data_IF_890660003543
#
_entry.id   IF_890660003543
#
_cell.length_a   1.000
_cell.length_b   1.000
_cell.length_c   1.000
_cell.angle_alpha   90.00
_cell.angle_beta   90.00
_cell.angle_gamma   90.00
#
_symmetry.space_group_name_H-M   'P 1'
#
loop_
_entity.id
_entity.type
_entity.pdbx_description
1 polymer ?
#
# COMPACT_ATOMS: atom_id res chain seq x y z
N UNK A 1 24.48 37.50 -8.58
CA UNK A 1 24.41 36.42 -9.54
C UNK A 1 22.78 36.12 -9.95
N UNK A 2 22.05 36.84 -10.70
CA UNK A 2 20.55 36.71 -10.77
C UNK A 2 20.00 34.83 -11.44
N UNK A 3 19.45 34.80 -10.63
CA UNK A 3 18.82 32.93 -10.91
C UNK A 3 18.28 33.11 -12.18
N UNK A 4 18.49 31.81 -12.84
CA UNK A 4 17.99 31.87 -14.17
C UNK A 4 16.97 31.26 -14.24
N UNK A 5 16.10 31.62 -15.01
CA UNK A 5 14.78 31.72 -15.17
C UNK A 5 13.66 29.99 -15.22
N UNK A 6 15.39 29.03 -15.30
CA UNK A 6 14.96 28.13 -15.36
C UNK A 6 14.69 27.04 -13.62
N UNK A 7 16.22 27.92 -13.08
CA UNK A 7 15.53 27.54 -11.95
C UNK A 7 14.38 27.78 -10.81
N UNK A 8 13.66 29.19 -11.77
CA UNK A 8 11.94 29.43 -10.74
C UNK A 8 10.63 28.71 -11.64
N UNK A 9 10.75 28.06 -12.74
CA UNK A 9 10.40 27.07 -13.34
C UNK A 9 10.38 25.40 -12.62
N UNK A 10 11.49 25.19 -12.92
CA UNK A 10 12.18 23.31 -11.57
C UNK A 10 11.21 23.84 -10.26
N UNK A 11 11.55 25.02 -9.96
CA UNK A 11 11.15 24.85 -7.92
C UNK A 11 9.51 24.92 -8.34
N UNK A 12 9.02 25.99 -9.16
CA UNK A 12 7.10 25.74 -9.17
C UNK A 12 6.88 24.40 -9.96
N UNK A 13 7.42 23.57 -10.32
CA UNK A 13 7.06 22.14 -10.88
C UNK A 13 7.32 21.57 -9.88
N UNK A 14 7.99 21.04 -9.48
CA UNK A 14 8.76 21.06 -8.09
C UNK A 14 7.83 20.95 -6.88
N UNK A 15 7.50 22.14 -6.57
CA UNK A 15 6.27 22.32 -5.02
C UNK A 15 5.10 22.36 -5.79
N UNK A 16 4.23 21.95 -6.67
CA UNK A 16 3.34 21.88 -7.56
C UNK A 16 2.88 20.05 -6.97
N UNK A 17 4.06 19.46 -7.75
CA UNK A 17 4.18 17.79 -7.56
C UNK A 17 4.15 17.42 -5.91
N UNK A 18 5.16 18.47 -5.41
CA UNK A 18 5.17 17.89 -3.70
C UNK A 18 4.37 18.38 -2.70
N UNK A 19 3.23 19.42 -3.24
CA UNK A 19 2.55 19.70 -2.78
C UNK A 19 1.27 18.91 -1.88
N UNK A 20 0.58 17.74 -2.84
CA UNK A 20 -0.30 16.87 -2.13
C UNK A 20 0.56 15.60 -1.36
N UNK A 21 1.69 15.56 -1.53
CA UNK A 21 2.27 14.52 -0.59
C UNK A 21 2.95 15.32 0.82
N UNK A 22 3.17 16.75 0.88
CA UNK A 22 2.73 17.81 2.13
C UNK A 22 1.90 17.57 2.83
N UNK A 23 0.72 17.55 1.89
CA UNK A 23 -0.90 18.20 2.63
C UNK A 23 -1.52 16.68 3.26
N UNK A 24 -0.72 15.62 3.01
CA UNK A 24 -1.10 13.97 3.18
C UNK A 24 0.12 13.16 3.67
N UNK A 25 1.57 13.93 4.28
CA UNK A 25 2.62 12.59 4.13
C UNK A 25 2.18 10.89 4.97
N UNK A 26 1.18 11.26 5.90
CA UNK A 26 1.44 9.68 7.17
C UNK A 26 0.49 8.89 5.83
N UNK A 27 -0.28 9.73 4.84
CA UNK A 27 -1.36 8.98 4.00
C UNK A 27 -0.67 8.45 3.02
N UNK A 28 0.44 9.13 2.25
CA UNK A 28 1.11 8.84 1.51
C UNK A 28 2.46 7.41 1.92
N UNK A 29 2.81 7.70 2.78
CA UNK A 29 4.08 7.00 3.68
C UNK A 29 2.99 5.33 3.52
N UNK A 30 1.75 5.48 4.31
CA UNK A 30 1.28 3.92 4.70
C UNK A 30 0.54 3.42 3.34
N UNK A 31 0.36 4.35 1.77
CA UNK A 31 0.07 3.72 0.71
C UNK A 31 1.56 3.21 0.25
N UNK A 32 2.51 3.75 0.14
CA UNK A 32 4.03 3.61 0.09
C UNK A 32 4.10 1.90 0.51
N UNK A 33 4.15 1.92 1.94
CA UNK A 33 4.44 0.93 2.95
C UNK A 33 3.57 0.02 2.54
N UNK A 34 2.20 0.00 2.20
CA UNK A 34 1.49 -1.55 1.92
C UNK A 34 1.75 -2.10 0.61
N UNK A 35 2.21 -1.31 -0.07
CA UNK A 35 3.04 -1.71 -1.53
C UNK A 35 4.33 -2.45 -1.20
N UNK A 36 5.60 -1.27 -0.71
CA UNK A 36 6.62 -2.03 -0.53
C UNK A 36 6.50 -3.09 0.32
N UNK A 37 5.65 -3.34 1.22
CA UNK A 37 5.86 -4.83 2.69
C UNK A 37 6.17 -6.03 2.05
N UNK A 38 4.99 -6.44 0.77
CA UNK A 38 5.19 -7.91 0.48
C UNK A 38 6.29 -8.10 -0.24
N UNK A 39 6.88 -7.10 -0.89
CA UNK A 39 8.45 -6.96 -1.24
C UNK A 39 9.54 -7.75 -0.46
N UNK A 40 9.49 -6.35 0.71
CA UNK A 40 10.46 -6.74 1.92
C UNK A 40 10.42 -8.18 2.96
N UNK A 41 9.21 -9.04 2.62
CA UNK A 41 8.69 -9.91 3.32
C UNK A 41 9.00 -11.11 2.69
N UNK A 42 9.11 -10.89 0.89
CA UNK A 42 9.47 -11.81 0.15
C UNK A 42 11.36 -12.08 -0.25
N UNK A 43 11.71 -10.96 0.20
CA UNK A 43 13.15 -11.24 -0.62
C UNK A 43 14.36 -10.46 0.47
N UNK A 44 13.77 -10.47 1.53
CA UNK A 44 14.41 -9.81 3.16
C UNK A 44 15.78 -9.47 2.83
N UNK A 45 16.59 -10.11 2.06
CA UNK A 45 17.95 -9.45 1.54
C UNK A 45 18.85 -9.63 0.37
N UNK A 46 17.78 -9.64 -0.68
CA UNK A 46 18.08 -9.25 -2.27
C UNK A 46 17.75 -8.34 -3.25
N UNK A 47 18.24 -7.32 -2.68
CA UNK A 47 17.96 -6.29 -3.57
C UNK A 47 18.64 -6.47 -4.61
N UNK A 48 18.10 -7.03 -6.02
CA UNK A 48 18.50 -6.81 -7.24
C UNK A 48 17.85 -5.02 -7.86
N UNK A 49 18.60 -5.54 -9.14
CA UNK A 49 18.38 -3.74 -10.46
C UNK A 49 16.62 -3.52 -10.51
N UNK A 50 16.30 -4.79 -10.94
CA UNK A 50 14.67 -4.71 -10.77
C UNK A 50 14.14 -4.15 -9.37
N UNK A 51 14.34 -4.18 -9.23
CA UNK A 51 13.90 -3.47 -7.14
C UNK A 51 13.44 -2.24 -7.64
N UNK A 52 14.45 -1.76 -8.23
CA UNK A 52 14.75 -0.19 -8.39
C UNK A 52 13.57 0.49 -9.20
N UNK A 53 13.09 -0.11 -10.42
CA UNK A 53 11.98 -0.25 -11.12
C UNK A 53 10.13 -0.30 -10.97
N UNK A 54 10.40 -1.49 -9.68
CA UNK A 54 9.18 -1.33 -8.94
C UNK A 54 8.96 -0.31 -8.23
N UNK A 55 10.01 -0.05 -7.24
CA UNK A 55 10.26 1.85 -6.27
C UNK A 55 9.63 2.43 -6.82
N UNK A 56 9.80 2.56 -7.66
CA UNK A 56 9.39 4.10 -8.70
C UNK A 56 8.30 3.99 -9.42
N UNK A 57 7.61 2.79 -9.74
CA UNK A 57 6.10 2.19 -9.51
C UNK A 57 5.23 2.41 -8.42
N UNK A 58 5.69 1.59 -7.03
CA UNK A 58 4.65 2.11 -6.17
C UNK A 58 4.94 3.55 -5.42
N UNK A 59 5.87 4.27 -5.51
CA UNK A 59 6.05 5.79 -5.57
C UNK A 59 4.85 6.65 -6.44
N UNK A 60 4.78 6.13 -8.02
CA UNK A 60 3.76 6.97 -8.78
C UNK A 60 2.44 6.25 -8.28
N UNK A 61 2.18 4.98 -7.59
CA UNK A 61 0.51 4.77 -7.51
C UNK A 61 0.32 5.66 -6.09
N UNK A 62 1.11 5.03 -5.19
CA UNK A 62 1.03 6.20 -3.87
C UNK A 62 0.65 7.65 -3.76
N UNK A 63 1.43 8.28 -5.22
CA UNK A 63 1.32 9.62 -5.50
C UNK A 63 -0.09 9.41 -5.99
N UNK A 64 0.10 8.86 -7.14
CA UNK A 64 -1.42 8.49 -7.29
C UNK A 64 -2.75 8.87 -6.70
N UNK A 65 -2.59 7.76 -5.53
CA UNK A 65 -3.25 7.82 -4.54
C UNK A 65 -3.83 9.01 -3.42
N UNK A 66 -3.03 9.78 -4.14
CA UNK A 66 -2.74 11.14 -2.77
C UNK A 66 -3.78 12.42 -3.34
N UNK A 67 -3.79 12.16 -5.13
CA UNK A 67 -3.98 13.24 -5.79
C UNK A 67 -5.59 13.32 -5.77
N UNK A 68 -6.56 12.74 -5.38
CA UNK A 68 -8.10 13.01 -5.13
C UNK A 68 -8.04 13.50 -3.65
N UNK A 69 -7.50 13.28 -2.85
CA UNK A 69 -7.30 14.26 -1.36
C UNK A 69 -7.11 16.03 -1.56
N UNK A 70 -6.15 15.83 -3.02
CA UNK A 70 -6.49 17.47 -2.97
C UNK A 70 -7.61 17.82 -3.72
N UNK A 71 -8.50 17.86 -4.09
CA UNK A 71 -9.41 18.05 -4.59
C UNK A 71 -10.80 18.11 -4.61
N UNK A 72 -11.07 16.64 -3.06
CA UNK A 72 -11.85 16.02 -2.29
C UNK A 72 -12.20 16.93 -1.10
N UNK A 73 -13.33 17.88 -0.21
CA UNK A 73 -13.48 18.17 0.72
C UNK A 73 -14.02 17.56 1.75
N UNK A 74 -14.00 18.06 2.78
CA UNK A 74 -15.02 17.32 4.12
C UNK A 74 -15.37 16.22 3.99
N UNK A 75 -16.30 15.67 3.74
CA UNK A 75 -17.16 14.25 4.40
C UNK A 75 -16.55 13.55 3.32
N UNK A 76 -16.65 13.50 1.96
CA UNK A 76 -15.98 12.45 0.83
C UNK A 76 -14.38 12.68 0.92
N UNK A 77 -13.80 13.63 1.23
CA UNK A 77 -12.22 13.05 2.02
C UNK A 77 -12.05 11.74 2.74
N UNK A 78 -13.17 12.11 3.98
CA UNK A 78 -12.71 10.78 4.93
C UNK A 78 -13.24 9.70 4.24
N UNK A 79 -14.03 9.13 3.63
CA UNK A 79 -15.12 8.46 3.16
C UNK A 79 -13.64 7.55 2.06
N UNK A 80 -13.30 8.65 0.98
CA UNK A 80 -12.23 7.95 0.10
C UNK A 80 -10.79 7.81 0.60
N UNK A 81 -10.23 8.08 2.09
CA UNK A 81 -9.34 7.98 2.95
C UNK A 81 -9.61 6.73 3.84
N UNK A 82 -11.07 6.30 4.48
CA UNK A 82 -11.65 5.14 5.17
C UNK A 82 -11.52 4.02 3.78
N UNK A 83 -11.69 4.20 3.15
CA UNK A 83 -12.21 2.88 1.12
C UNK A 83 -10.51 2.55 1.25
N UNK A 84 -9.73 3.72 0.80
CA UNK A 84 -8.16 3.42 0.24
C UNK A 84 -7.37 2.42 1.05
N UNK A 85 -7.57 3.20 2.43
CA UNK A 85 -6.72 2.47 3.65
C UNK A 85 -7.49 1.26 3.55
N UNK A 86 -8.70 0.77 3.86
CA UNK A 86 -9.08 -0.68 3.51
C UNK A 86 -8.90 -1.41 2.46
N UNK A 87 -9.16 -0.90 1.66
CA UNK A 87 -8.52 -1.41 -0.05
C UNK A 87 -6.92 -2.10 0.18
N UNK A 88 -6.17 -0.67 0.06
CA UNK A 88 -4.57 -1.07 0.37
C UNK A 88 -4.08 -2.03 1.11
N UNK A 89 -4.61 -1.87 2.38
CA UNK A 89 -4.82 -2.61 3.75
C UNK A 89 -5.43 -4.32 3.13
N UNK A 90 -6.18 -4.56 2.90
CA UNK A 90 -6.58 -6.05 2.29
C UNK A 90 -6.13 -6.32 0.71
N UNK A 91 -5.61 -5.62 0.39
CA UNK A 91 -4.46 -6.12 -0.82
C UNK A 91 -3.26 -6.48 -0.82
N UNK A 92 -2.64 -5.89 0.72
CA UNK A 92 -0.91 -6.20 0.74
C UNK A 92 -1.36 -7.01 2.09
N UNK A 93 -2.33 -7.34 2.63
CA UNK A 93 -2.44 -8.44 3.13
C UNK A 93 -2.78 -9.99 2.61
N UNK A 94 -3.30 -9.97 1.56
CA UNK A 94 -3.38 -10.72 0.43
C UNK A 94 -2.01 -11.21 -0.04
N UNK A 95 -1.78 -10.23 0.10
CA UNK A 95 -0.23 -10.53 -1.04
C UNK A 95 0.68 -10.88 0.13
N UNK A 96 0.76 -10.20 1.39
CA UNK A 96 1.70 -10.81 1.93
C UNK A 96 1.41 -12.38 2.59
N UNK A 97 0.43 -12.60 2.45
CA UNK A 97 -0.22 -14.06 3.07
C UNK A 97 0.35 -15.38 2.15
N UNK A 98 -0.13 -14.68 0.41
CA UNK A 98 0.53 -15.27 -0.68
C UNK A 98 2.30 -15.77 -0.67
N UNK A 99 2.85 -14.64 -0.33
CA UNK A 99 4.14 -14.79 -0.22
C UNK A 99 4.95 -15.72 1.14
N UNK A 100 4.35 -15.42 2.14
CA UNK A 100 4.33 -16.08 3.64
C UNK A 100 4.16 -17.41 3.03
N UNK A 101 2.70 -18.26 2.68
CA UNK A 101 2.77 -19.45 2.38
C UNK A 101 2.86 -19.93 1.41
N UNK A 102 2.67 -19.71 0.30
CA UNK A 102 2.72 -19.83 -0.93
C UNK A 102 3.75 -19.36 -2.17
N UNK A 103 5.07 -18.62 -1.54
CA UNK A 103 5.96 -18.36 -2.26
C UNK A 103 5.40 -17.86 -3.66
N UNK A 104 4.02 -17.12 -3.76
CA UNK A 104 4.11 -16.29 -5.05
C UNK A 104 3.36 -14.74 -5.14
N UNK A 105 3.40 -14.35 -5.71
CA UNK A 105 2.21 -12.88 -6.00
C UNK A 105 1.05 -13.03 -6.53
N UNK A 106 -0.27 -11.88 -6.09
CA UNK A 106 -1.39 -12.15 -6.92
C UNK A 106 -0.63 -12.15 -8.41
N UNK A 107 -1.41 -13.36 -9.27
CA UNK A 107 -1.05 -13.03 -10.81
C UNK A 107 -2.39 -13.03 -11.45
N UNK A 108 -2.99 -12.98 -12.35
CA UNK A 108 -4.03 -13.32 -13.45
C UNK A 108 -4.26 -14.58 -13.36
N UNK A 109 -3.54 -15.65 -13.35
CA UNK A 109 -3.67 -17.00 -13.60
C UNK A 109 -4.15 -17.56 -11.89
N UNK A 110 -3.85 -16.92 -10.69
CA UNK A 110 -4.13 -17.09 -9.83
C UNK A 110 -5.68 -16.38 -9.46
N UNK A 111 -5.77 -15.46 -9.84
CA UNK A 111 -7.29 -14.94 -9.73
C UNK A 111 -8.18 -15.69 -10.55
N UNK A 112 -8.00 -16.35 -11.98
CA UNK A 112 -8.47 -17.27 -12.43
C UNK A 112 -8.78 -18.62 -11.53
N UNK A 113 -7.50 -19.01 -11.00
CA UNK A 113 -7.82 -20.18 -10.09
C UNK A 113 -8.99 -20.17 -9.15
N UNK A 114 -8.61 -18.94 -8.35
CA UNK A 114 -9.93 -18.23 -7.04
C UNK A 114 -11.27 -18.41 -7.79
N UNK A 115 -11.92 -17.98 -8.77
CA UNK A 115 -13.02 -17.54 -9.40
C UNK A 115 -13.60 -19.18 -9.70
N UNK A 116 -12.70 -19.96 -10.08
CA UNK A 116 -13.37 -21.28 -10.89
C UNK A 116 -13.15 -22.10 -9.13
N UNK A 117 -12.25 -22.00 -8.26
CA UNK A 117 -12.60 -22.63 -7.21
C UNK A 117 -14.29 -23.22 -6.29
N UNK A 118 -14.54 -23.98 -6.40
CA UNK A 118 -15.45 -24.70 -5.65
C UNK A 118 -15.72 -24.57 -4.31
N UNK A 119 -16.86 -23.77 -4.03
CA UNK A 119 -17.21 -24.05 -2.36
C UNK A 119 -16.38 -24.36 -0.95
N UNK A 120 -16.51 -26.30 -1.19
CA UNK A 120 -16.30 -26.86 -0.94
C UNK A 120 -14.80 -27.05 -0.71
N UNK A 121 -14.04 -26.36 -1.76
CA UNK A 121 -12.60 -26.66 -1.84
C UNK A 121 -12.24 -25.34 -0.76
N UNK A 122 -12.57 -24.27 -1.20
CA UNK A 122 -12.75 -22.87 -0.47
C UNK A 122 -12.60 -22.90 0.90
N UNK A 123 -13.81 -23.98 1.38
CA UNK A 123 -13.95 -23.97 2.62
C UNK A 123 -13.04 -25.09 3.59
N UNK A 124 -12.19 -26.15 2.83
CA UNK A 124 -11.28 -26.57 3.12
C UNK A 124 -9.89 -25.68 3.53
N UNK A 125 -9.58 -25.06 2.29
CA UNK A 125 -8.37 -24.09 2.14
C UNK A 125 -8.55 -23.10 3.31
N UNK A 126 -9.50 -22.31 3.53
CA UNK A 126 -10.00 -21.58 4.71
C UNK A 126 -9.29 -22.54 5.95
N UNK A 127 -9.66 -23.80 6.44
CA UNK A 127 -9.14 -24.14 7.64
C UNK A 127 -8.07 -25.22 7.68
N UNK A 128 -7.53 -25.10 6.50
CA UNK A 128 -5.89 -25.44 6.61
C UNK A 128 -5.13 -24.35 6.73
N UNK A 129 -5.76 -23.08 6.28
CA UNK A 129 -4.34 -22.14 5.85
C UNK A 129 -4.73 -21.23 7.23
N UNK A 130 -6.53 -20.40 6.90
CA UNK A 130 -6.73 -19.50 7.86
C UNK A 130 -6.45 -19.35 9.59
N UNK A 131 -7.18 -20.59 9.75
CA UNK A 131 -7.02 -21.03 11.35
C UNK A 131 -5.61 -21.67 11.94
N UNK A 132 -4.89 -21.13 10.97
CA UNK A 132 -3.50 -21.84 12.09
C UNK A 132 -2.46 -20.43 12.97
N UNK A 133 -1.98 -20.96 13.54
CA UNK A 133 -1.12 -20.12 14.59
C UNK A 133 -0.36 -19.20 13.80
N UNK A 134 0.34 -19.64 12.88
CA UNK A 134 0.87 -18.67 11.71
C UNK A 134 0.06 -17.51 11.38
N UNK A 135 -1.13 -17.76 10.70
CA UNK A 135 -2.14 -17.01 10.10
C UNK A 135 -2.32 -15.96 11.29
N UNK A 136 -2.19 -16.61 12.47
CA UNK A 136 -3.13 -15.56 13.67
C UNK A 136 -2.07 -14.30 14.03
N UNK A 137 -0.40 -14.80 14.16
CA UNK A 137 0.38 -14.04 14.09
C UNK A 137 0.34 -13.07 12.81
N UNK A 138 0.76 -13.30 11.88
CA UNK A 138 0.60 -12.38 10.75
C UNK A 138 -0.64 -11.83 10.78
N UNK A 139 -1.96 -11.75 11.02
CA UNK A 139 -3.18 -11.24 11.41
C UNK A 139 -2.68 -9.96 12.01
N UNK A 140 -1.78 -10.31 13.50
CA UNK A 140 -1.99 -9.53 14.63
C UNK A 140 -0.91 -8.05 14.02
N UNK A 141 0.24 -8.93 13.59
CA UNK A 141 1.13 -8.31 13.43
C UNK A 141 1.00 -7.08 12.42
N UNK A 142 0.45 -7.47 11.41
CA UNK A 142 -0.44 -6.85 10.23
C UNK A 142 -1.41 -5.42 10.70
N UNK A 143 -2.12 -5.68 11.78
CA UNK A 143 -3.34 -5.40 12.30
C UNK A 143 -2.50 -4.37 13.49
N UNK A 144 -1.60 -4.23 13.71
CA UNK A 144 -0.84 -3.73 14.35
C UNK A 144 -0.47 -2.48 13.63
N UNK A 145 0.59 -2.78 12.56
CA UNK A 145 1.04 -1.93 11.36
C UNK A 145 -0.74 -0.76 11.26
N UNK A 146 -1.31 -1.20 10.82
CA UNK A 146 -2.78 -0.68 10.42
C UNK A 146 -3.00 -0.06 11.56
N UNK A 147 -3.17 -0.36 13.03
CA UNK A 147 -3.33 0.42 14.09
C UNK A 147 -2.38 1.54 14.10
N UNK A 148 -1.14 1.23 13.67
CA UNK A 148 -0.17 2.60 14.14
C UNK A 148 -0.61 3.73 13.08
N UNK A 149 -0.82 2.99 12.05
CA UNK A 149 -0.97 4.08 11.09
C UNK A 149 -1.96 5.40 11.34
N UNK A 150 -3.09 4.31 12.10
CA UNK A 150 -4.38 5.30 12.38
C UNK A 150 -4.12 6.04 13.48
N UNK A 151 -3.54 5.46 14.03
CA UNK A 151 -3.33 6.79 15.42
C UNK A 151 -2.29 7.94 15.26
N UNK A 152 -1.24 7.68 14.05
CA UNK A 152 0.01 8.58 13.47
C UNK A 152 -1.65 9.41 12.68
N UNK A 153 -2.54 9.00 12.13
CA UNK A 153 -3.14 10.19 11.22
C UNK A 153 -3.72 11.12 12.22
N UNK A 154 -4.70 10.69 12.99
CA UNK A 154 -4.96 11.20 14.28
C UNK A 154 -4.09 12.08 14.83
N UNK A 155 -3.19 11.89 15.01
CA UNK A 155 -2.04 13.05 15.74
C UNK A 155 -2.06 14.12 15.30
N UNK A 156 -1.14 13.70 13.22
CA UNK A 156 -1.51 14.43 12.26
C UNK A 156 -2.61 16.09 12.45
N UNK A 157 -3.52 15.12 12.91
CA UNK A 157 -5.30 16.27 12.45
C UNK A 157 -4.99 16.66 13.58
N UNK A 158 -4.75 16.94 14.60
CA UNK A 158 -4.72 17.42 15.80
C UNK A 158 -3.99 18.85 15.84
#
# INVERSE_FOLDING_TARGET
>A
MNPTPYRHAADRIVSRIAVPVLREPVFFCFMLLTFVWPQLTSDLFRIEATHWEILGLYIAYAYAATLPLGILGGKARRWYKAAAYTLAYAVSMAECFLLVFFRTFITPSLMSIATDTDPAESAEFIGCYLFTGRFALFLAAWSLVAGINLLLEKVSQA
#
